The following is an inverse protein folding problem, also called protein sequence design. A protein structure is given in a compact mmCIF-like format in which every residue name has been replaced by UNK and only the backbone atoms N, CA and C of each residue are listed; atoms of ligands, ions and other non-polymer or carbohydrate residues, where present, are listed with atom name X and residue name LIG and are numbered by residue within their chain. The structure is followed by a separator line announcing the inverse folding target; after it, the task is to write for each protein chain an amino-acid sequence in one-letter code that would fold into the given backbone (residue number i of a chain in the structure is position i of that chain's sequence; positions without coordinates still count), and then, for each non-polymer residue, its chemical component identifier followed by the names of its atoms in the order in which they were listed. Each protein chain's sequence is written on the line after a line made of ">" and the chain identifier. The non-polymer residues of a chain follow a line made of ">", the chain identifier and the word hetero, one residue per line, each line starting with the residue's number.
data_IF_903346192127
#
_entry.id   IF_903346192127
#
_cell.length_a   1.000
_cell.length_b   1.000
_cell.length_c   1.000
_cell.angle_alpha   90.00
_cell.angle_beta   90.00
_cell.angle_gamma   90.00
#
_symmetry.space_group_name_H-M   'P 1'
#
loop_
_entity.id
_entity.type
_entity.pdbx_description
1 polymer ?
#
# COMPACT_ATOMS: atom_id res chain seq x y z
N UNK A 1 0.68 -3.23 -7.50
CA UNK A 1 -0.07 -4.38 -8.08
C UNK A 1 0.53 -6.00 -7.74
N UNK A 2 -0.26 -6.79 -7.32
CA UNK A 2 0.74 -7.84 -6.75
C UNK A 2 -0.06 -8.98 -7.43
N UNK A 3 0.38 -10.67 -7.34
CA UNK A 3 -0.54 -11.36 -8.62
C UNK A 3 -2.10 -11.35 -7.85
N UNK A 4 -1.89 -10.89 -6.31
CA UNK A 4 -3.66 -10.81 -5.49
C UNK A 4 -4.54 -9.90 -6.28
N UNK A 5 -3.75 -8.65 -6.83
CA UNK A 5 -4.54 -7.73 -7.20
C UNK A 5 -5.39 -8.14 -8.29
N UNK A 6 -7.08 -8.22 -8.20
CA UNK A 6 -7.87 -8.44 -8.91
C UNK A 6 -8.60 -7.19 -9.73
N UNK A 7 -9.14 -7.43 -10.43
CA UNK A 7 -9.71 -6.26 -11.76
C UNK A 7 -10.96 -5.82 -10.79
N UNK A 8 -11.58 -6.47 -9.60
CA UNK A 8 -12.81 -5.91 -9.02
C UNK A 8 -12.04 -4.89 -7.48
N UNK A 9 -10.57 -4.37 -7.47
CA UNK A 9 -10.00 -3.69 -6.48
C UNK A 9 -9.83 -2.62 -7.14
N UNK A 10 -9.46 -2.72 -8.56
CA UNK A 10 -9.15 -1.72 -9.51
C UNK A 10 -10.20 -0.46 -9.48
N UNK A 11 -11.66 -1.37 -10.87
CA UNK A 11 -12.59 -0.82 -10.74
C UNK A 11 -13.70 -1.05 -10.15
N UNK A 12 -13.63 -1.53 -8.68
CA UNK A 12 -14.69 -1.80 -8.12
C UNK A 12 -15.45 -3.10 -8.69
N UNK A 13 -16.48 -3.52 -7.95
CA UNK A 13 -17.27 -4.30 -7.81
C UNK A 13 -18.46 -4.66 -7.10
N UNK A 14 -19.29 -5.43 -7.59
CA UNK A 14 -20.06 -5.66 -6.22
C UNK A 14 -20.46 -6.31 -4.81
N UNK A 15 -19.75 -5.44 -3.63
CA UNK A 15 -19.87 -5.92 -2.97
C UNK A 15 -21.21 -6.08 -1.63
N UNK A 16 -21.01 -6.86 -0.77
CA UNK A 16 -22.47 -6.90 0.19
C UNK A 16 -22.26 -5.66 1.04
N UNK A 17 -23.47 -5.01 0.79
CA UNK A 17 -23.54 -3.68 1.63
C UNK A 17 -24.77 -3.78 3.04
N UNK A 18 -24.64 -3.26 4.42
CA UNK A 18 -25.60 -3.47 5.42
C UNK A 18 -26.66 -2.56 4.72
N UNK A 19 -27.90 -3.12 4.40
CA UNK A 19 -29.15 -3.02 4.06
C UNK A 19 -29.38 -1.00 4.60
N UNK A 20 -28.84 -1.01 5.65
CA UNK A 20 -29.00 0.02 6.47
C UNK A 20 -28.33 1.66 5.84
N UNK A 21 -26.75 1.27 5.16
CA UNK A 21 -26.09 2.07 4.04
C UNK A 21 -27.07 2.65 2.74
N UNK A 22 -28.11 1.67 2.52
CA UNK A 22 -28.25 1.78 0.81
C UNK A 22 -29.62 2.65 1.27
N UNK A 23 -30.29 2.38 2.00
CA UNK A 23 -31.97 2.75 2.39
C UNK A 23 -31.34 4.30 3.15
N UNK A 24 -30.47 4.50 3.87
CA UNK A 24 -30.04 5.88 4.25
C UNK A 24 -30.63 7.29 2.96
N UNK A 25 -29.51 7.26 2.32
CA UNK A 25 -30.03 8.54 1.10
C UNK A 25 -31.17 8.28 0.37
N UNK A 26 -31.43 7.17 0.38
CA UNK A 26 -33.30 7.33 -0.49
C UNK A 26 -34.47 7.51 0.87
N UNK A 27 -33.82 7.07 1.94
CA UNK A 27 -34.31 7.76 2.75
C UNK A 27 -34.43 9.33 3.15
N UNK A 28 -33.70 9.50 2.94
CA UNK A 28 -32.37 11.39 3.48
C UNK A 28 -33.65 12.02 2.10
N UNK A 29 -33.36 11.54 1.02
CA UNK A 29 -34.12 11.87 -0.15
C UNK A 29 -36.17 12.15 -0.12
N UNK A 30 -36.53 11.04 0.79
CA UNK A 30 -37.92 11.12 1.23
C UNK A 30 -38.03 12.27 2.03
N UNK A 31 -37.47 12.45 2.84
CA UNK A 31 -37.91 13.23 3.97
C UNK A 31 -37.96 14.64 3.42
N UNK A 32 -36.66 15.07 2.90
CA UNK A 32 -36.35 16.44 2.28
C UNK A 32 -38.07 16.81 1.39
N UNK A 33 -38.01 15.83 0.44
CA UNK A 33 -39.48 15.93 -0.49
C UNK A 33 -40.90 15.97 0.03
N UNK A 34 -41.14 14.64 1.15
CA UNK A 34 -42.17 15.07 2.30
C UNK A 34 -42.15 15.88 3.21
N UNK A 35 -41.28 16.65 3.59
CA UNK A 35 -40.94 18.27 4.19
C UNK A 35 -41.48 19.32 3.20
N UNK A 36 -41.10 19.07 1.79
CA UNK A 36 -41.67 19.95 1.16
C UNK A 36 -42.95 20.37 0.76
N UNK A 37 -43.50 19.00 0.56
CA UNK A 37 -44.59 18.90 0.17
C UNK A 37 -46.31 18.72 0.96
N UNK A 38 -45.68 18.57 1.96
CA UNK A 38 -46.58 17.86 2.92
C UNK A 38 -46.51 18.53 4.06
N UNK A 39 -47.79 19.23 4.57
CA UNK A 39 -47.49 19.60 6.53
C UNK A 39 -47.01 18.54 7.11
N UNK A 40 -45.73 19.71 8.28
CA UNK A 40 -44.96 18.62 8.96
C UNK A 40 -45.57 18.32 10.42
N UNK A 41 -46.20 19.40 11.17
CA UNK A 41 -47.00 19.19 12.30
C UNK A 41 -48.04 18.39 11.84
N UNK A 42 -48.82 18.13 11.60
CA UNK A 42 -50.11 17.05 11.43
C UNK A 42 -49.43 15.42 11.43
N UNK A 43 -48.03 15.24 10.49
CA UNK A 43 -47.63 14.16 9.98
C UNK A 43 -46.09 13.94 11.24
N UNK A 44 -45.92 14.70 12.02
CA UNK A 44 -44.95 14.39 12.74
C UNK A 44 -44.86 13.36 13.40
N UNK A 45 -46.16 12.81 13.92
CA UNK A 45 -45.94 11.42 14.05
C UNK A 45 -45.81 10.11 13.31
N UNK A 46 -45.89 10.53 12.03
CA UNK A 46 -45.49 9.67 10.85
C UNK A 46 -43.95 9.95 10.38
N UNK A 47 -43.45 10.60 10.53
CA UNK A 47 -41.87 11.45 10.16
C UNK A 47 -41.16 10.59 11.66
N UNK A 48 -41.41 10.21 13.01
CA UNK A 48 -40.82 9.66 14.12
C UNK A 48 -40.77 8.13 13.78
N UNK A 49 -42.31 7.53 12.94
CA UNK A 49 -42.47 6.11 12.66
C UNK A 49 -41.45 6.04 12.08
N UNK A 50 -41.00 6.40 10.85
CA UNK A 50 -40.48 6.21 9.63
C UNK A 50 -38.84 6.65 10.63
N UNK A 51 -38.33 7.06 11.41
CA UNK A 51 -37.28 6.95 11.32
C UNK A 51 -36.88 6.16 12.25
N UNK A 52 -38.09 5.65 14.00
CA UNK A 52 -38.14 4.46 14.59
C UNK A 52 -37.67 3.21 13.57
N UNK A 53 -38.81 2.98 12.28
CA UNK A 53 -38.64 1.69 11.67
C UNK A 53 -37.07 1.67 11.07
N UNK A 54 -36.50 2.96 10.48
CA UNK A 54 -34.90 2.71 10.69
C UNK A 54 -34.18 2.42 11.48
N UNK A 55 -34.51 2.82 12.77
CA UNK A 55 -33.26 2.42 14.07
C UNK A 55 -33.76 0.93 14.27
N UNK A 56 -34.82 1.00 14.18
CA UNK A 56 -35.29 -0.84 14.47
C UNK A 56 -34.55 -2.27 13.17
N UNK A 57 -34.44 -1.25 12.05
CA UNK A 57 -33.57 -2.06 10.88
C UNK A 57 -35.36 -2.97 10.68
N UNK A 58 -36.24 -2.22 10.59
CA UNK A 58 -37.85 -2.68 10.00
C UNK A 58 -37.96 -2.13 8.64
N UNK A 59 -37.32 -2.88 7.71
CA UNK A 59 -37.15 -2.64 6.32
C UNK A 59 -38.36 -2.84 5.74
N UNK A 60 -38.63 -3.25 5.47
CA UNK A 60 -40.45 -4.23 4.91
C UNK A 60 -41.54 -2.72 5.44
N UNK A 61 -41.70 -2.30 6.64
CA UNK A 61 -42.73 -1.62 6.95
C UNK A 61 -42.37 -0.56 6.36
N UNK A 62 -40.91 -0.17 6.61
CA UNK A 62 -40.39 1.08 6.41
C UNK A 62 -40.31 1.68 4.69
N UNK A 63 -40.33 0.46 3.91
CA UNK A 63 -40.07 0.36 2.70
C UNK A 63 -41.85 0.69 1.98
N UNK A 64 -42.36 -0.07 2.67
CA UNK A 64 -44.32 0.18 2.71
C UNK A 64 -44.87 1.75 2.87
N UNK A 65 -44.33 2.34 4.20
CA UNK A 65 -44.55 3.21 4.48
C UNK A 65 -44.32 4.44 3.74
N UNK A 66 -42.97 4.26 2.87
CA UNK A 66 -42.44 5.18 2.05
C UNK A 66 -43.19 5.47 0.78
N UNK A 67 -43.62 4.26 -0.13
CA UNK A 67 -44.37 4.43 -1.47
C UNK A 67 -45.33 4.30 -1.19
N UNK A 68 -46.18 4.47 -0.06
CA UNK A 68 -47.37 4.83 0.11
C UNK A 68 -47.92 6.15 0.02
N UNK A 69 -46.87 6.94 0.82
CA UNK A 69 -46.91 8.18 0.89
C UNK A 69 -46.33 9.02 -0.79
N UNK A 70 -45.71 8.21 -1.05
CA UNK A 70 -45.22 8.51 -2.55
C UNK A 70 -46.07 8.18 -3.18
N UNK A 71 -46.53 7.42 -3.37
CA UNK A 71 -48.29 7.24 -4.21
C UNK A 71 -49.23 8.18 -4.02
N UNK A 72 -49.14 8.29 -2.96
CA UNK A 72 -50.43 9.65 -2.56
C UNK A 72 -50.44 10.77 -2.76
N UNK A 73 -48.81 11.34 -3.06
CA UNK A 73 -48.27 12.39 -3.42
C UNK A 73 -48.17 12.72 -4.83
N UNK A 74 -48.13 11.67 -5.56
CA UNK A 74 -48.06 11.71 -7.00
C UNK A 74 -50.12 11.79 -7.30
N UNK A 75 -50.66 10.90 -6.84
CA UNK A 75 -51.85 11.17 -7.01
C UNK A 75 -52.68 12.80 -6.83
N UNK A 76 -52.12 12.90 -5.88
CA UNK A 76 -52.41 14.75 -5.42
C UNK A 76 -51.88 15.63 -6.55
N UNK A 77 -50.86 15.48 -7.25
CA UNK A 77 -50.14 16.07 -8.18
C UNK A 77 -50.73 15.73 -9.78
N UNK A 78 -51.27 14.29 -9.56
CA UNK A 78 -51.81 14.43 -10.99
C UNK A 78 -53.80 14.63 -11.33
N UNK A 79 -54.33 14.88 -10.06
CA UNK A 79 -55.62 15.97 -9.93
C UNK A 79 -55.43 17.21 -9.73
N UNK A 80 -54.06 17.94 -9.98
CA UNK A 80 -53.97 19.51 -9.59
C UNK A 80 -53.84 20.26 -10.92
N UNK A 81 -53.91 21.30 -11.35
CA UNK A 81 -53.72 22.03 -12.48
C UNK A 81 -52.28 22.31 -12.66
N UNK A 82 -51.73 22.09 -13.54
CA UNK A 82 -50.00 22.06 -14.25
C UNK A 82 -49.61 22.89 -14.15
N UNK A 83 -48.90 23.84 -12.61
CA UNK A 83 -47.84 24.60 -12.87
C UNK A 83 -46.55 24.43 -13.03
N UNK A 84 -45.93 24.85 -12.98
CA UNK A 84 -44.26 25.28 -13.22
C UNK A 84 -43.63 23.68 -12.04
N UNK A 85 -44.00 24.77 -10.67
CA UNK A 85 -43.75 24.36 -9.64
C UNK A 85 -44.22 22.61 -9.21
N UNK A 86 -45.32 22.20 -9.74
CA UNK A 86 -46.36 21.12 -9.67
C UNK A 86 -45.63 19.63 -10.85
N UNK A 87 -45.05 20.32 -11.70
CA UNK A 87 -44.35 19.58 -13.01
C UNK A 87 -42.90 19.33 -12.21
N UNK A 88 -42.37 19.97 -11.73
CA UNK A 88 -40.61 20.14 -10.95
C UNK A 88 -40.73 18.93 -9.78
N UNK A 89 -41.96 18.96 -8.93
CA UNK A 89 -42.17 18.20 -8.07
C UNK A 89 -42.84 16.96 -8.37
N UNK A 90 -43.65 16.42 -9.50
CA UNK A 90 -44.12 15.56 -10.17
C UNK A 90 -42.87 14.67 -10.52
N UNK A 91 -42.24 15.24 -11.11
CA UNK A 91 -40.49 14.83 -11.49
C UNK A 91 -39.46 13.86 -10.62
N UNK A 92 -39.81 14.94 -9.81
CA UNK A 92 -39.32 14.57 -8.10
C UNK A 92 -39.53 13.27 -7.72
N UNK A 93 -41.03 13.32 -6.95
CA UNK A 93 -41.59 12.53 -6.76
C UNK A 93 -41.77 11.00 -7.70
N UNK A 94 -41.91 11.33 -9.22
CA UNK A 94 -41.40 9.67 -9.75
C UNK A 94 -40.05 9.35 -9.56
N UNK A 95 -39.17 10.14 -9.46
CA UNK A 95 -37.97 9.20 -9.52
C UNK A 95 -37.67 8.91 -8.24
N UNK A 96 -38.23 8.97 -7.23
CA UNK A 96 -38.13 8.47 -5.72
C UNK A 96 -38.85 7.20 -5.94
N UNK A 97 -40.52 7.39 -6.95
CA UNK A 97 -41.01 6.33 -6.49
C UNK A 97 -40.43 4.79 -7.26
N UNK A 98 -39.94 5.29 -8.94
CA UNK A 98 -38.62 4.13 -8.96
C UNK A 98 -37.68 3.82 -8.61
N UNK A 99 -37.08 4.46 -7.52
CA UNK A 99 -35.81 4.51 -6.67
C UNK A 99 -36.71 3.28 -5.29
N UNK A 100 -37.53 3.60 -5.05
CA UNK A 100 -38.63 2.85 -4.02
C UNK A 100 -38.60 1.44 -4.26
N UNK A 101 -39.72 1.42 -6.00
CA UNK A 101 -40.02 -0.29 -5.69
C UNK A 101 -38.69 -0.73 -6.11
N UNK A 102 -37.42 -0.18 -6.90
CA UNK A 102 -36.46 -1.32 -6.86
C UNK A 102 -35.57 -1.49 -5.17
N UNK A 103 -36.17 -0.72 -4.38
CA UNK A 103 -35.80 -0.95 -3.03
C UNK A 103 -36.58 -1.86 -2.31
N UNK A 104 -37.80 -2.19 -2.94
CA UNK A 104 -38.37 -2.93 -2.19
C UNK A 104 -38.59 -3.91 -2.70
N UNK A 105 -38.26 -4.58 -4.11
CA UNK A 105 -37.66 -5.75 -4.25
C UNK A 105 -36.29 -6.37 -4.21
N UNK A 106 -35.81 -5.20 -3.77
CA UNK A 106 -34.17 -5.60 -2.90
C UNK A 106 -34.35 -6.37 -1.00
N UNK A 107 -35.68 -5.71 -0.55
CA UNK A 107 -35.89 -5.81 0.33
C UNK A 107 -36.81 -7.44 1.05
N UNK A 108 -37.44 -7.43 -0.15
CA UNK A 108 -38.41 -8.51 -0.33
C UNK A 108 -37.59 -10.21 -0.67
N UNK A 109 -36.33 -9.79 -1.57
CA UNK A 109 -35.70 -11.19 -1.47
C UNK A 109 -35.56 -11.27 0.15
N UNK A 110 -35.71 -12.44 0.72
CA UNK A 110 -34.99 -13.38 1.19
C UNK A 110 -33.65 -12.74 2.08
N UNK A 111 -32.59 -12.81 1.28
CA UNK A 111 -31.04 -12.73 1.29
C UNK A 111 -30.60 -10.93 2.04
N UNK A 112 -30.53 -11.12 3.13
CA UNK A 112 -30.05 -9.77 4.02
C UNK A 112 -28.57 -9.22 3.61
N UNK A 113 -28.12 -9.40 2.19
CA UNK A 113 -27.58 -9.36 1.17
C UNK A 113 -27.92 -8.44 0.38
N UNK A 114 -27.73 -7.10 0.47
CA UNK A 114 -28.34 -6.21 -0.62
C UNK A 114 -26.63 -6.03 -1.13
N UNK A 115 -26.03 -6.34 -2.40
CA UNK A 115 -25.15 -5.94 -2.97
C UNK A 115 -24.58 -4.45 -3.80
N UNK A 116 -23.64 -3.70 -3.69
CA UNK A 116 -24.25 -2.24 -4.22
C UNK A 116 -22.33 -2.24 -4.77
N UNK A 117 -22.37 -1.74 -6.04
CA UNK A 117 -21.39 -1.47 -7.09
C UNK A 117 -20.54 -0.51 -6.19
N UNK A 118 -19.18 -1.17 -5.23
CA UNK A 118 -18.09 -0.03 -4.66
C UNK A 118 -16.97 0.46 -5.71
N UNK A 119 -16.96 1.30 -5.77
CA UNK A 119 -16.12 1.53 -7.46
C UNK A 119 -14.31 1.33 -6.89
N UNK A 120 -13.74 1.39 -7.64
CA UNK A 120 -12.26 0.85 -7.02
C UNK A 120 -11.59 2.16 -7.38
N UNK A 121 -10.70 1.82 -6.62
CA UNK A 121 -9.33 3.32 -6.31
C UNK A 121 -9.16 4.06 -8.02
N UNK A 122 -8.93 3.39 -8.95
CA UNK A 122 -8.59 3.96 -10.35
C UNK A 122 -9.82 4.21 -10.62
N UNK A 123 -11.07 4.28 -10.17
CA UNK A 123 -12.08 4.74 -10.87
C UNK A 123 -12.50 6.73 -10.08
N UNK A 124 -12.26 6.29 -8.94
CA UNK A 124 -12.02 7.61 -7.96
C UNK A 124 -10.98 8.23 -8.50
N UNK A 125 -9.72 8.07 -8.71
CA UNK A 125 -8.97 8.84 -9.17
C UNK A 125 -8.70 9.32 -10.30
N UNK A 126 -9.63 8.71 -11.54
CA UNK A 126 -9.95 8.86 -12.45
C UNK A 126 -10.69 10.05 -12.52
N UNK A 127 -11.83 10.56 -11.92
CA UNK A 127 -12.91 11.16 -11.87
C UNK A 127 -11.95 12.31 -10.96
N UNK A 128 -11.31 12.43 -9.76
CA UNK A 128 -11.12 13.46 -9.13
C UNK A 128 -9.71 13.98 -9.76
N UNK A 129 -8.99 13.20 -10.98
CA UNK A 129 -7.69 13.57 -11.37
C UNK A 129 -6.56 13.35 -11.00
N UNK A 130 -6.46 12.56 -9.88
CA UNK A 130 -5.36 11.82 -9.05
C UNK A 130 -4.64 11.32 -9.95
N UNK A 131 -3.29 11.20 -9.22
CA UNK A 131 -2.09 10.36 -10.05
C UNK A 131 -2.05 8.88 -9.83
N UNK A 132 -2.09 8.35 -10.61
CA UNK A 132 -1.50 6.90 -9.75
C UNK A 132 -0.62 5.77 -10.64
N UNK A 133 0.38 5.18 -9.49
CA UNK A 133 0.92 4.54 -9.38
C UNK A 133 0.88 3.35 -9.78
N UNK A 134 1.14 2.60 -10.89
CA UNK A 134 0.75 0.83 -10.90
C UNK A 134 2.55 0.47 -10.74
N UNK A 135 2.61 -0.12 -9.04
CA UNK A 135 4.16 -0.48 -9.12
C UNK A 135 3.87 -1.56 -10.01
N UNK A 136 4.92 -2.46 -10.00
CA UNK A 136 5.38 -3.84 -10.51
C UNK A 136 4.26 -4.69 -11.05
N UNK A 137 3.52 -3.36 -12.15
CA UNK A 137 3.10 -3.78 -13.33
C UNK A 137 2.93 -5.55 -14.15
N UNK A 138 4.35 -5.73 -14.38
CA UNK A 138 4.30 -6.94 -14.94
C UNK A 138 3.74 -8.33 -14.03
N UNK A 139 3.72 -8.07 -12.92
CA UNK A 139 3.10 -9.58 -11.90
C UNK A 139 1.51 -9.31 -11.85
N UNK A 140 0.89 -8.55 -12.79
CA UNK A 140 -0.38 -8.41 -12.71
C UNK A 140 -0.81 -9.40 -13.56
N UNK A 141 -2.09 -10.23 -13.89
CA UNK A 141 -2.31 -11.52 -14.27
C UNK A 141 -3.29 -9.88 -16.24
N UNK A 142 -3.35 -10.37 -16.85
CA UNK A 142 -3.88 -10.10 -17.99
C UNK A 142 -4.95 -9.75 -17.80
N UNK A 143 -5.75 -10.14 -17.36
CA UNK A 143 -7.63 -10.03 -17.20
C UNK A 143 -7.11 -8.29 -16.82
N UNK A 144 -6.35 -8.35 -15.82
CA UNK A 144 -6.36 -6.70 -14.80
C UNK A 144 -5.86 -6.23 -15.87
N UNK A 145 -4.88 -6.70 -16.64
CA UNK A 145 -3.94 -5.51 -17.80
C UNK A 145 -5.39 -5.20 -18.58
N UNK A 146 -5.87 -5.83 -18.96
CA UNK A 146 -6.81 -5.68 -20.23
C UNK A 146 -7.88 -4.78 -19.84
N UNK A 147 -8.15 -4.27 -18.42
CA UNK A 147 -9.07 -3.29 -17.64
C UNK A 147 -8.50 -2.18 -18.15
N UNK A 148 -7.06 -1.73 -17.70
CA UNK A 148 -6.53 -0.82 -18.41
C UNK A 148 -5.86 -0.63 -19.69
N UNK A 149 -6.64 -1.34 -20.75
CA UNK A 149 -5.79 -0.89 -21.79
C UNK A 149 -6.99 0.14 -22.49
N UNK A 150 -8.31 0.01 -22.67
CA UNK A 150 -9.43 1.33 -22.39
C UNK A 150 -9.05 2.43 -22.34
N UNK A 151 -8.32 2.79 -21.06
CA UNK A 151 -7.88 3.86 -20.26
C UNK A 151 -6.58 4.33 -20.82
N UNK A 152 -5.53 3.43 -21.75
CA UNK A 152 -4.24 3.71 -22.25
C UNK A 152 -4.59 4.42 -23.86
N UNK A 153 -5.73 4.24 -24.21
CA UNK A 153 -6.09 4.56 -25.28
C UNK A 153 -6.29 5.52 -25.76
N UNK A 154 -4.80 6.31 -26.30
CA UNK A 154 -4.82 7.99 -26.87
C UNK A 154 -5.67 8.79 -25.74
N UNK A 155 -5.54 10.36 -26.17
CA UNK A 155 -5.69 11.35 -25.58
C UNK A 155 -6.93 11.32 -24.64
N UNK A 156 -8.21 10.42 -25.42
CA UNK A 156 -9.48 10.58 -25.05
C UNK A 156 -10.03 9.18 -24.27
N UNK A 157 -8.77 8.49 -23.84
CA UNK A 157 -8.92 6.80 -23.35
C UNK A 157 -10.30 7.40 -22.28
N UNK A 158 -11.38 6.12 -22.46
CA UNK A 158 -12.36 6.16 -21.19
C UNK A 158 -12.37 4.62 -20.97
N UNK A 159 -12.76 4.56 -19.34
CA UNK A 159 -12.80 3.35 -18.97
C UNK A 159 -14.35 3.09 -18.57
N UNK A 160 -14.86 2.25 -19.79
CA UNK A 160 -15.90 1.48 -19.67
C UNK A 160 -16.20 0.29 -18.27
N UNK A 161 -17.26 0.87 -17.45
CA UNK A 161 -17.23 -0.43 -16.53
C UNK A 161 -18.31 -1.28 -16.89
N UNK A 162 -17.96 -2.32 -17.62
CA UNK A 162 -18.97 -3.45 -17.91
C UNK A 162 -19.26 -4.13 -16.83
N UNK A 163 -18.99 -3.99 -15.85
CA UNK A 163 -19.99 -5.03 -14.38
C UNK A 163 -20.64 -4.27 -14.02
N UNK A 164 -20.97 -2.93 -13.89
CA UNK A 164 -21.66 -2.24 -13.33
C UNK A 164 -23.06 -1.94 -14.26
N UNK A 165 -23.12 -2.25 -15.84
CA UNK A 165 -24.11 -2.89 -16.52
C UNK A 165 -24.46 -1.02 -16.88
N UNK A 166 -23.13 0.03 -16.89
CA UNK A 166 -24.01 1.41 -17.08
C UNK A 166 -23.47 1.41 -18.47
N UNK A 167 -24.00 2.14 -19.53
CA UNK A 167 -23.89 2.42 -21.01
C UNK A 167 -22.84 3.56 -20.97
N UNK A 168 -22.64 4.70 -19.61
CA UNK A 168 -21.72 5.75 -19.59
C UNK A 168 -20.48 5.49 -19.36
N UNK A 169 -19.61 5.55 -20.51
CA UNK A 169 -18.13 4.86 -19.91
C UNK A 169 -17.48 6.39 -19.16
N UNK A 170 -16.06 5.99 -18.16
CA UNK A 170 -16.22 7.17 -17.13
C UNK A 170 -15.03 8.06 -18.24
N UNK A 171 -15.25 9.24 -18.35
CA UNK A 171 -14.22 10.29 -19.14
C UNK A 171 -12.96 10.77 -17.99
N UNK A 172 -11.85 10.85 -18.63
CA UNK A 172 -10.80 10.45 -18.07
C UNK A 172 -10.70 12.61 -17.50
N UNK A 173 -10.62 12.95 -16.45
CA UNK A 173 -10.08 14.05 -16.09
C UNK A 173 -9.16 14.49 -16.35
N UNK A 174 -8.68 15.94 -17.03
CA UNK A 174 -7.73 16.20 -17.73
C UNK A 174 -6.30 16.32 -17.23
N UNK A 175 -6.42 16.36 -15.36
CA UNK A 175 -5.18 16.61 -14.56
C UNK A 175 -5.06 14.77 -14.32
N UNK A 176 -5.32 14.12 -14.61
CA UNK A 176 -5.39 12.97 -14.25
C UNK A 176 -3.89 12.12 -15.08
N UNK A 177 -2.69 11.69 -14.10
CA UNK A 177 -1.53 10.90 -14.93
C UNK A 177 -1.34 9.53 -14.69
N UNK A 178 -1.36 8.47 -14.92
CA UNK A 178 -0.70 7.23 -14.86
C UNK A 178 0.96 6.91 -15.06
N UNK A 179 0.90 6.31 -13.72
CA UNK A 179 2.69 6.48 -13.70
C UNK A 179 2.84 4.81 -13.68
N UNK A 180 3.33 3.84 -14.55
CA UNK A 180 3.69 2.30 -14.29
C UNK A 180 5.03 2.33 -13.93
N UNK A 181 5.46 1.32 -12.93
CA UNK A 181 6.96 0.93 -12.63
C UNK A 181 7.36 -0.86 -13.04
N UNK A 182 8.12 -0.81 -13.87
CA UNK A 182 8.65 -2.66 -13.88
C UNK A 182 9.61 -2.45 -13.67
N UNK A 183 10.30 -3.49 -13.22
CA UNK A 183 11.35 -4.10 -13.37
C UNK A 183 11.68 -5.27 -14.36
N UNK A 184 12.64 -5.30 -14.76
CA UNK A 184 13.21 -5.65 -16.29
C UNK A 184 12.92 -7.49 -16.04
N UNK A 185 12.60 -7.91 -17.12
CA UNK A 185 12.22 -9.38 -16.87
C UNK A 185 13.62 -10.44 -16.68
N UNK A 186 14.51 -9.78 -16.89
CA UNK A 186 15.71 -10.25 -16.61
C UNK A 186 16.04 -11.25 -15.13
N UNK A 187 15.13 -10.79 -14.52
CA UNK A 187 14.60 -11.07 -12.55
C UNK A 187 13.73 -12.41 -12.74
N UNK A 188 14.06 -13.30 -11.68
CA UNK A 188 13.32 -14.85 -11.75
C UNK A 188 12.22 -14.65 -11.44
N UNK A 189 10.77 -14.90 -12.31
CA UNK A 189 9.29 -14.94 -12.30
C UNK A 189 8.83 -13.34 -12.32
N UNK A 190 9.34 -12.76 -13.66
CA UNK A 190 8.93 -11.63 -13.72
C UNK A 190 8.80 -12.08 -15.27
N UNK A 191 7.07 -11.85 -15.74
CA UNK A 191 6.80 -11.67 -17.13
C UNK A 191 6.72 -10.00 -17.85
N UNK A 192 7.32 -10.34 -19.30
CA UNK A 192 7.29 -9.35 -19.92
C UNK A 192 5.78 -8.80 -19.84
N UNK A 193 5.64 -7.11 -20.10
CA UNK A 193 4.37 -6.79 -20.73
C UNK A 193 3.56 -7.03 -21.95
N UNK A 194 2.46 -7.51 -21.75
CA UNK A 194 1.87 -7.77 -22.92
C UNK A 194 2.50 -6.48 -24.27
N UNK A 195 2.40 -6.96 -25.49
CA UNK A 195 3.16 -5.33 -26.55
C UNK A 195 2.25 -4.77 -26.82
N UNK A 196 0.84 -4.77 -26.77
CA UNK A 196 -0.16 -4.35 -27.31
C UNK A 196 -0.42 -3.41 -26.23
N UNK A 197 -0.46 -3.62 -24.79
CA UNK A 197 0.28 -2.74 -23.57
C UNK A 197 1.21 -1.79 -23.15
N UNK A 198 2.10 -2.32 -23.82
CA UNK A 198 3.44 -1.62 -23.67
C UNK A 198 3.43 -0.81 -24.75
N UNK A 199 3.46 -0.74 -26.23
CA UNK A 199 2.72 0.09 -27.24
C UNK A 199 1.85 1.18 -26.83
N UNK A 200 1.52 1.44 -26.05
CA UNK A 200 0.80 2.78 -24.78
C UNK A 200 1.30 3.40 -23.97
N UNK A 201 2.15 2.69 -23.64
CA UNK A 201 2.70 3.73 -22.55
C UNK A 201 4.31 4.46 -23.21
N UNK A 202 4.81 5.18 -22.43
CA UNK A 202 6.31 5.58 -23.40
C UNK A 202 7.06 5.33 -21.75
N UNK A 203 8.03 4.18 -22.60
CA UNK A 203 8.72 3.92 -22.16
C UNK A 203 10.32 4.91 -21.58
N UNK A 204 10.06 4.86 -19.97
CA UNK A 204 11.78 5.37 -19.94
C UNK A 204 12.79 4.07 -19.20
N UNK A 205 13.83 3.91 -19.79
CA UNK A 205 14.74 2.62 -18.88
C UNK A 205 15.64 3.66 -17.90
N UNK A 206 15.47 3.42 -16.63
CA UNK A 206 16.56 3.40 -16.14
C UNK A 206 17.48 2.80 -15.11
N UNK A 207 18.79 3.17 -16.00
CA UNK A 207 19.77 2.11 -15.48
C UNK A 207 20.30 2.38 -14.06
N UNK A 208 20.83 1.33 -13.60
CA UNK A 208 21.72 1.78 -11.96
C UNK A 208 22.76 2.44 -12.07
N UNK A 209 22.66 3.20 -11.10
CA UNK A 209 23.81 4.35 -10.47
C UNK A 209 24.94 4.13 -10.77
N UNK A 210 26.07 3.81 -11.75
CA UNK A 210 27.45 3.15 -11.47
C UNK A 210 28.56 4.20 -11.37
N UNK A 211 28.19 5.53 -11.82
CA UNK A 211 28.87 6.79 -11.84
C UNK A 211 29.62 7.08 -10.68
N UNK A 212 30.98 7.35 -10.68
CA UNK A 212 31.86 7.19 -9.15
C UNK A 212 31.64 8.66 -8.83
N UNK A 213 31.27 9.81 -9.31
CA UNK A 213 30.36 11.26 -8.88
C UNK A 213 28.96 11.02 -8.16
N UNK A 214 28.44 10.36 -8.93
CA UNK A 214 27.34 10.17 -8.66
C UNK A 214 27.11 9.08 -7.09
N UNK A 215 27.45 8.35 -7.10
CA UNK A 215 27.65 7.49 -6.11
C UNK A 215 28.19 8.10 -4.92
N UNK A 216 29.57 8.75 -4.82
CA UNK A 216 30.27 10.41 -4.05
C UNK A 216 29.14 11.02 -3.59
N UNK A 217 28.10 11.40 -4.55
CA UNK A 217 27.21 12.38 -4.25
C UNK A 217 26.24 11.58 -3.37
N UNK A 218 25.87 10.48 -3.80
CA UNK A 218 24.67 9.71 -2.86
C UNK A 218 25.48 9.27 -1.68
N UNK A 219 26.22 8.52 -1.32
CA UNK A 219 27.10 8.50 -0.10
C UNK A 219 26.98 9.77 1.42
N UNK A 220 27.62 10.71 -0.02
CA UNK A 220 27.90 11.73 1.17
C UNK A 220 26.44 12.57 1.74
N UNK A 221 25.07 13.05 0.94
CA UNK A 221 23.92 12.96 1.17
C UNK A 221 23.67 12.15 2.33
N UNK A 222 23.55 10.69 2.29
CA UNK A 222 23.11 9.66 3.89
C UNK A 222 23.77 10.49 5.07
N UNK A 223 25.58 10.28 4.63
CA UNK A 223 26.45 10.75 5.96
C UNK A 223 26.56 11.82 6.29
N UNK A 224 25.85 13.19 5.97
CA UNK A 224 26.15 14.15 6.06
C UNK A 224 26.37 14.53 7.44
N UNK A 225 25.14 13.78 8.69
CA UNK A 225 25.18 14.46 9.79
C UNK A 225 26.62 13.86 10.63
N UNK A 226 27.73 12.71 9.72
CA UNK A 226 28.58 11.93 10.56
C UNK A 226 29.60 12.69 9.84
N UNK A 227 29.87 13.48 9.56
CA UNK A 227 31.06 14.67 9.13
C UNK A 227 32.43 13.72 8.54
N UNK A 228 32.00 12.93 7.63
CA UNK A 228 32.91 11.89 7.17
C UNK A 228 34.08 12.68 6.28
N UNK A 229 35.26 12.47 6.30
CA UNK A 229 36.36 13.02 5.43
C UNK A 229 36.12 12.06 3.73
N UNK A 230 36.21 13.23 3.11
CA UNK A 230 36.06 13.06 1.90
C UNK A 230 36.62 11.46 1.32
N UNK A 231 37.67 11.15 1.89
CA UNK A 231 38.97 9.84 1.59
C UNK A 231 37.69 9.06 2.06
N UNK A 232 37.08 8.84 3.26
CA UNK A 232 36.37 7.64 3.64
C UNK A 232 34.83 7.63 2.75
N UNK A 233 34.43 8.95 2.07
CA UNK A 233 33.60 8.89 1.01
C UNK A 233 33.86 8.26 0.00
N UNK A 234 34.82 8.17 -0.51
CA UNK A 234 35.63 7.58 -1.83
C UNK A 234 36.28 6.33 -1.79
N UNK A 235 36.35 5.83 -0.32
CA UNK A 235 36.76 4.48 -0.07
C UNK A 235 35.46 3.58 0.23
N UNK A 236 34.52 4.05 0.67
CA UNK A 236 33.07 3.08 0.83
C UNK A 236 32.59 3.42 -0.84
N UNK A 237 32.68 4.03 -1.62
CA UNK A 237 32.21 4.02 -2.89
C UNK A 237 33.01 3.09 -3.75
N UNK A 238 34.30 3.03 -3.75
CA UNK A 238 35.24 2.22 -3.92
C UNK A 238 34.93 0.45 -4.09
N UNK A 239 34.47 0.47 -2.40
CA UNK A 239 33.84 -0.87 -1.86
C UNK A 239 32.75 -0.98 -2.83
N UNK A 240 31.46 -0.89 -2.64
CA UNK A 240 30.54 -1.13 -3.83
C UNK A 240 30.80 -0.91 -4.95
N UNK A 241 31.18 -0.89 -5.62
CA UNK A 241 32.19 -1.07 -6.97
C UNK A 241 32.88 -2.24 -7.20
N UNK A 242 34.04 -2.48 -6.11
CA UNK A 242 34.62 -3.51 -6.38
C UNK A 242 34.27 -4.61 -5.70
N UNK A 243 32.77 -4.77 -4.59
CA UNK A 243 32.24 -5.54 -4.33
C UNK A 243 31.27 -6.35 -4.95
N UNK A 244 30.39 -5.42 -6.07
CA UNK A 244 29.67 -6.22 -7.16
C UNK A 244 30.71 -6.21 -8.09
N UNK A 245 31.85 -6.14 -8.26
CA UNK A 245 32.76 -7.16 -9.64
C UNK A 245 33.11 -8.43 -8.70
N UNK A 246 33.09 -8.18 -7.92
CA UNK A 246 33.98 -9.54 -6.76
C UNK A 246 32.66 -10.73 -6.95
N UNK A 247 31.13 -9.74 -6.75
CA UNK A 247 30.17 -10.54 -6.57
C UNK A 247 29.72 -11.40 -8.03
N UNK A 248 29.73 -10.63 -8.72
CA UNK A 248 29.69 -11.29 -10.16
C UNK A 248 30.76 -12.46 -10.92
N UNK A 249 32.07 -12.09 -10.09
CA UNK A 249 33.11 -13.21 -10.46
C UNK A 249 33.50 -14.25 -9.59
N UNK A 250 33.13 -14.52 -8.43
CA UNK A 250 33.66 -15.15 -7.68
C UNK A 250 33.05 -15.33 -6.36
N UNK A 251 32.01 -14.83 -5.74
CA UNK A 251 31.34 -14.97 -4.43
C UNK A 251 29.60 -16.02 -4.58
N UNK A 252 29.83 -16.18 -3.60
CA UNK A 252 28.44 -17.00 -3.70
C UNK A 252 27.57 -16.89 -2.80
N UNK A 253 26.89 -17.30 -2.25
CA UNK A 253 25.71 -16.85 -1.63
C UNK A 253 25.80 -18.06 -0.67
N UNK A 254 24.72 -18.42 0.50
CA UNK A 254 24.30 -19.72 0.94
C UNK A 254 23.74 -20.98 0.44
N UNK A 255 22.95 -20.51 -1.10
CA UNK A 255 22.32 -21.34 -1.93
C UNK A 255 23.53 -21.60 -3.20
N UNK A 256 24.28 -21.26 -3.13
CA UNK A 256 25.36 -21.27 -4.28
C UNK A 256 25.17 -20.57 -5.47
N UNK A 257 24.45 -19.50 -5.23
CA UNK A 257 24.27 -18.45 -6.47
C UNK A 257 24.69 -17.57 -6.20
N UNK A 258 25.33 -16.48 -7.32
CA UNK A 258 25.90 -15.68 -7.57
C UNK A 258 24.82 -14.41 -6.85
N UNK A 259 25.26 -13.27 -4.88
CA UNK A 259 24.67 -12.34 -4.47
C UNK A 259 24.64 -11.37 -5.44
N UNK A 260 23.32 -10.59 -5.49
CA UNK A 260 23.09 -9.83 -6.31
C UNK A 260 23.21 -8.38 -4.89
N UNK A 261 23.97 -7.27 -5.48
CA UNK A 261 24.34 -6.41 -4.62
C UNK A 261 23.81 -4.89 -5.34
N UNK A 262 22.53 -4.93 -5.34
CA UNK A 262 22.23 -3.84 -5.73
C UNK A 262 22.15 -1.98 -5.09
N UNK A 263 21.43 -1.07 -5.81
CA UNK A 263 21.99 0.86 -5.20
C UNK A 263 21.35 0.62 -3.34
N UNK A 264 20.37 -0.20 -3.37
CA UNK A 264 19.05 -0.48 -2.15
C UNK A 264 20.15 -0.87 -0.80
N UNK A 265 20.79 -1.97 -1.38
CA UNK A 265 21.76 -2.78 -0.21
C UNK A 265 22.57 -1.66 0.09
N UNK A 266 23.55 -0.82 -0.41
CA UNK A 266 24.02 0.27 -0.20
C UNK A 266 23.90 1.27 0.86
N UNK A 267 21.96 1.85 0.57
CA UNK A 267 21.42 2.63 0.65
C UNK A 267 20.71 2.11 2.38
N UNK A 268 20.48 1.15 2.17
CA UNK A 268 20.12 0.20 3.41
C UNK A 268 21.57 0.40 4.66
N UNK A 269 22.44 -0.02 3.98
CA UNK A 269 24.07 0.08 4.96
C UNK A 269 23.93 1.57 5.71
N UNK A 270 23.94 2.81 4.40
CA UNK A 270 24.11 4.02 5.33
C UNK A 270 23.31 4.44 5.67
N UNK A 271 21.51 4.05 5.49
CA UNK A 271 20.72 4.69 6.15
C UNK A 271 20.73 4.39 7.86
N UNK A 272 21.19 2.97 8.41
CA UNK A 272 21.64 2.10 9.51
C UNK A 272 23.02 3.19 9.87
N UNK A 273 23.68 3.37 9.48
CA UNK A 273 25.07 4.45 9.74
C UNK A 273 24.72 5.35 10.00
N UNK A 274 24.07 6.61 9.54
CA UNK A 274 23.27 7.47 9.45
C UNK A 274 22.86 7.46 11.27
N UNK A 275 21.85 6.56 11.25
CA UNK A 275 21.61 6.60 12.49
C UNK A 275 23.00 6.50 13.88
N UNK A 276 23.90 5.85 13.34
CA UNK A 276 25.13 5.95 14.23
C UNK A 276 24.74 5.16 15.67
N UNK A 277 23.73 4.14 15.69
CA UNK A 277 23.22 2.53 16.56
C UNK A 277 24.33 2.47 17.88
N UNK A 278 25.41 2.57 16.93
CA UNK A 278 26.34 2.15 18.05
C UNK A 278 27.02 3.27 19.09
N UNK A 279 26.53 4.42 19.02
CA UNK A 279 27.39 5.75 19.16
C UNK A 279 28.81 6.00 19.03
N UNK A 280 29.34 5.26 17.92
CA UNK A 280 30.83 5.12 17.45
C UNK A 280 30.69 5.01 15.77
N UNK A 281 30.58 5.96 15.18
CA UNK A 281 30.65 6.14 13.48
C UNK A 281 31.21 5.26 12.69
N UNK A 282 32.27 4.90 13.19
CA UNK A 282 33.17 3.55 12.40
C UNK A 282 32.93 2.02 12.99
N UNK A 283 32.29 2.22 13.97
CA UNK A 283 31.32 0.66 14.61
C UNK A 283 30.16 0.52 13.69
N UNK A 284 29.32 1.68 13.63
CA UNK A 284 28.20 1.94 13.04
C UNK A 284 28.35 1.74 11.86
N UNK A 285 29.07 2.10 11.04
CA UNK A 285 29.46 2.01 9.33
C UNK A 285 30.03 0.05 9.36
N UNK A 286 30.92 -0.14 10.21
CA UNK A 286 31.41 -1.31 10.13
C UNK A 286 30.02 -2.40 10.40
N UNK A 287 29.42 -2.06 11.23
CA UNK A 287 28.08 -3.05 11.58
C UNK A 287 27.35 -2.98 10.69
N UNK A 288 26.74 -1.87 10.17
CA UNK A 288 25.85 -1.78 8.97
C UNK A 288 25.92 -2.42 7.58
N UNK A 289 27.67 -2.12 7.58
CA UNK A 289 27.82 -3.28 6.42
C UNK A 289 27.93 -4.24 6.02
N UNK A 290 28.25 -5.09 7.13
CA UNK A 290 28.66 -6.19 7.53
C UNK A 290 26.98 -6.82 7.88
N UNK A 291 25.96 -6.25 8.53
CA UNK A 291 24.30 -6.95 7.92
C UNK A 291 23.79 -6.73 6.92
N UNK A 292 24.26 -6.07 5.52
CA UNK A 292 24.01 -5.92 4.55
C UNK A 292 24.45 -6.36 3.70
N UNK A 293 26.12 -6.40 3.65
CA UNK A 293 26.59 -7.51 2.46
C UNK A 293 27.34 -8.44 3.09
N UNK A 294 27.21 -8.78 4.32
CA UNK A 294 28.03 -10.61 4.34
C UNK A 294 26.40 -11.30 4.56
N UNK A 295 25.93 -11.49 5.13
CA UNK A 295 24.54 -11.73 5.38
C UNK A 295 23.63 -13.06 4.50
N UNK A 296 24.27 -12.92 3.10
CA UNK A 296 23.54 -14.13 1.95
C UNK A 296 24.69 -14.82 1.70
N UNK A 297 26.00 -14.32 2.24
CA UNK A 297 27.13 -15.32 1.89
C UNK A 297 27.21 -16.54 2.24
N UNK A 298 28.36 -17.17 1.33
CA UNK A 298 28.81 -18.61 1.67
C UNK A 298 29.90 -18.69 3.12
N UNK A 299 30.03 -19.74 3.41
CA UNK A 299 31.28 -19.59 4.48
C UNK A 299 32.57 -19.36 3.30
N UNK A 300 32.96 -19.36 2.58
CA UNK A 300 34.04 -19.08 1.32
C UNK A 300 34.22 -17.45 1.51
N UNK A 301 33.15 -16.98 0.98
CA UNK A 301 32.91 -15.52 0.14
C UNK A 301 32.79 -14.77 1.26
N UNK A 302 31.97 -15.26 2.48
CA UNK A 302 32.20 -14.49 4.24
C UNK A 302 33.27 -13.61 4.49
N UNK A 303 34.48 -14.11 4.70
CA UNK A 303 36.04 -13.33 4.95
C UNK A 303 36.24 -12.68 4.05
N UNK A 304 36.11 -12.74 2.69
CA UNK A 304 36.41 -11.94 1.10
C UNK A 304 35.90 -10.42 1.69
N UNK A 305 34.37 -10.47 1.72
CA UNK A 305 33.84 -9.66 2.06
C UNK A 305 34.05 -9.13 2.76
N UNK A 306 34.00 -9.56 3.95
CA UNK A 306 34.38 -9.09 5.34
C UNK A 306 35.77 -8.32 5.03
N UNK A 307 36.91 -9.23 4.91
CA UNK A 307 38.11 -7.83 4.50
C UNK A 307 38.10 -6.66 3.69
N UNK A 308 37.45 -7.27 2.34
CA UNK A 308 37.13 -5.72 1.88
C UNK A 308 36.33 -4.66 2.78
N UNK A 309 35.28 -5.01 3.91
CA UNK A 309 34.78 -3.70 4.43
C UNK A 309 35.76 -3.46 5.54
N UNK A 310 36.35 -3.88 5.63
CA UNK A 310 37.24 -3.84 6.69
C UNK A 310 38.44 -2.96 6.73
N UNK A 311 38.79 -2.88 5.19
CA UNK A 311 39.93 -2.34 4.38
C UNK A 311 39.19 -1.10 4.08
N UNK A 312 38.00 -0.52 3.85
CA UNK A 312 37.43 0.51 3.42
C UNK A 312 36.82 1.74 4.45
N UNK A 313 36.55 1.23 5.73
CA UNK A 313 36.24 1.76 6.17
C UNK A 313 37.35 2.02 7.63
N UNK A 314 38.06 0.91 8.29
CA UNK A 314 39.15 1.23 9.07
C UNK A 314 40.71 1.13 8.65
N UNK A 315 40.33 0.82 7.16
CA UNK A 315 42.16 1.17 6.66
C UNK A 315 42.87 -0.01 6.88
N UNK A 316 43.74 0.12 7.69
CA UNK A 316 44.78 -1.01 8.36
C UNK A 316 44.49 -1.52 9.63
N UNK A 317 43.71 -0.94 10.43
CA UNK A 317 42.91 -1.12 11.55
C UNK A 317 42.41 -2.52 11.80
N UNK A 318 42.42 -3.31 12.42
CA UNK A 318 41.91 -4.66 12.66
C UNK A 318 40.25 -4.43 13.23
N UNK A 319 39.37 -5.31 12.85
CA UNK A 319 37.76 -5.32 13.37
C UNK A 319 37.85 -5.56 14.82
N UNK A 320 38.42 -5.83 15.49
CA UNK A 320 38.55 -6.29 16.83
C UNK A 320 38.83 -5.31 17.64
N UNK A 321 39.59 -3.95 17.44
CA UNK A 321 40.20 -2.90 17.63
C UNK A 321 38.61 -1.99 18.25
N UNK A 322 37.95 -2.39 16.94
CA UNK A 322 36.45 -1.83 16.95
C UNK A 322 35.27 -2.11 18.11
N UNK A 323 35.34 -3.65 17.58
CA UNK A 323 34.71 -4.66 18.28
C UNK A 323 34.20 -4.21 20.12
N UNK A 324 35.39 -4.64 20.59
CA UNK A 324 35.53 -4.28 21.90
C UNK A 324 35.13 -2.99 22.41
N UNK A 325 35.03 -2.11 21.36
CA UNK A 325 33.76 -0.47 22.20
C UNK A 325 32.51 -1.04 22.65
N UNK A 326 32.51 -0.94 23.88
CA UNK A 326 30.66 -0.98 24.25
C UNK A 326 29.81 -0.18 23.78
N UNK A 327 28.59 -0.73 23.10
CA UNK A 327 27.43 -0.09 22.56
C UNK A 327 26.92 1.10 23.88
N UNK A 328 26.71 1.97 23.60
CA UNK A 328 26.25 2.87 24.33
C UNK A 328 24.80 2.30 25.10
N UNK A 329 24.21 2.11 25.99
CA UNK A 329 22.60 1.96 26.10
C UNK A 329 22.08 3.24 25.54
N UNK A 330 20.80 2.22 24.67
CA UNK A 330 19.55 2.88 24.52
C UNK A 330 19.12 4.14 25.28
N UNK A 331 18.82 5.24 24.91
CA UNK A 331 17.75 6.56 25.43
C UNK A 331 16.52 6.14 26.17
N UNK A 332 16.10 5.93 27.04
CA UNK A 332 14.94 4.95 27.03
C UNK A 332 14.45 4.78 28.92
N UNK A 333 13.48 4.32 29.07
CA UNK A 333 13.16 3.54 30.31
C UNK A 333 14.17 2.70 30.18
N UNK A 334 15.09 2.63 31.40
CA UNK A 334 16.42 2.22 31.90
C UNK A 334 15.72 0.13 32.26
N UNK A 335 15.01 0.05 32.41
CA UNK A 335 14.10 -1.35 32.69
C UNK A 335 13.44 -2.05 31.49
N UNK A 336 13.48 -0.98 30.08
CA UNK A 336 13.22 -1.75 29.04
C UNK A 336 14.39 -2.32 27.91
N UNK A 337 15.41 -2.32 28.33
CA UNK A 337 16.63 -3.16 27.54
C UNK A 337 17.48 -3.78 28.46
N UNK A 338 17.95 -5.56 27.57
CA UNK A 338 19.06 -6.45 28.04
C UNK A 338 20.06 -5.77 27.00
N UNK A 339 21.01 -6.13 27.68
CA UNK A 339 22.33 -6.15 27.12
C UNK A 339 22.97 -7.67 27.13
N UNK A 340 22.99 -8.05 25.80
CA UNK A 340 23.02 -9.50 25.07
C UNK A 340 24.26 -9.20 24.15
N UNK A 341 25.49 -10.23 24.33
CA UNK A 341 26.28 -10.29 23.72
C UNK A 341 26.98 -8.64 23.13
N UNK A 342 27.49 -8.16 23.82
CA UNK A 342 27.50 -6.21 23.80
C UNK A 342 26.09 -5.66 22.88
N UNK A 343 25.33 -5.96 22.80
CA UNK A 343 24.19 -5.62 22.24
C UNK A 343 22.70 -5.19 23.03
N UNK A 344 22.38 -4.05 22.80
CA UNK A 344 20.94 -3.87 23.45
C UNK A 344 19.63 -4.13 23.02
N UNK A 345 19.07 -5.26 23.41
CA UNK A 345 17.92 -5.42 23.18
C UNK A 345 16.55 -5.12 24.03
N UNK A 346 15.41 -4.83 23.25
CA UNK A 346 14.72 -4.20 24.16
C UNK A 346 13.81 -5.64 24.68
N UNK A 347 13.63 -5.77 26.28
CA UNK A 347 13.27 -6.82 27.11
C UNK A 347 11.38 -6.78 27.07
N UNK A 348 10.90 -7.75 26.67
CA UNK A 348 9.39 -7.70 26.32
C UNK A 348 8.71 -7.79 28.08
N UNK A 349 7.66 -8.05 27.99
CA UNK A 349 6.63 -8.03 29.07
C UNK A 349 6.65 -9.61 29.78
N UNK A 350 6.95 -10.00 29.25
CA UNK A 350 7.33 -11.60 29.80
C UNK A 350 8.31 -11.93 30.64
N UNK A 351 8.01 -12.59 32.27
CA UNK A 351 9.64 -12.85 32.27
C UNK A 351 10.30 -14.22 32.02
N UNK A 352 11.29 -14.48 31.99
CA UNK A 352 12.22 -15.12 31.00
C UNK A 352 12.13 -17.01 31.92
N UNK A 353 11.36 -17.92 31.20
CA UNK A 353 11.35 -18.73 31.62
C UNK A 353 12.65 -19.78 31.07
N UNK A 354 13.53 -19.85 31.51
CA UNK A 354 14.69 -20.61 31.85
C UNK A 354 14.59 -22.36 31.62
N UNK A 355 14.21 -22.80 30.27
CA UNK A 355 14.35 -23.96 30.25
C UNK A 355 15.07 -25.06 31.26
N UNK A 356 14.65 -25.85 32.09
CA UNK A 356 15.77 -26.58 33.10
C UNK A 356 16.56 -27.40 32.04
N UNK A 357 15.92 -27.57 30.81
CA UNK A 357 17.18 -28.44 29.57
C UNK A 357 18.35 -27.34 29.37
N UNK A 358 18.25 -26.49 28.86
CA UNK A 358 19.30 -25.85 27.90
C UNK A 358 20.69 -25.42 29.15
N UNK A 359 20.69 -26.04 30.49
CA UNK A 359 22.10 -26.50 31.35
C UNK A 359 23.17 -26.56 30.78
N UNK A 360 22.58 -27.68 29.94
CA UNK A 360 23.42 -28.81 28.89
C UNK A 360 24.24 -28.01 27.73
N UNK A 361 23.79 -26.81 26.90
CA UNK A 361 23.87 -26.62 25.70
C UNK A 361 25.42 -25.04 25.62
N UNK A 362 25.06 -24.64 26.69
CA UNK A 362 25.73 -22.65 26.91
C UNK A 362 27.27 -23.53 27.36
N UNK A 363 27.02 -24.68 28.07
CA UNK A 363 28.46 -24.82 28.81
C UNK A 363 29.62 -25.64 28.01
N UNK A 364 28.99 -26.09 26.52
CA UNK A 364 29.60 -26.71 25.77
C UNK A 364 30.71 -25.72 24.68
N UNK A 365 30.06 -24.73 24.50
CA UNK A 365 30.75 -23.65 23.62
C UNK A 365 31.27 -22.72 24.40
N UNK A 366 31.56 -22.36 25.44
CA UNK A 366 32.66 -21.96 26.45
C UNK A 366 34.27 -22.40 26.58
N UNK A 367 34.16 -23.48 26.20
CA UNK A 367 35.42 -24.56 27.00
C UNK A 367 36.45 -24.59 25.87
N UNK A 368 36.40 -24.46 24.54
CA UNK A 368 37.38 -24.52 23.31
C UNK A 368 37.88 -23.42 22.03
N UNK A 369 38.05 -22.26 23.00
CA UNK A 369 39.34 -21.30 22.44
C UNK A 369 40.29 -20.57 23.44
N UNK A 370 41.34 -21.66 23.56
CA UNK A 370 42.92 -20.97 23.73
C UNK A 370 43.66 -20.85 22.66
#
# INVERSE_FOLDING_TARGET
>A
MNQQSESTDLLGGYKPVDLKLLILPIREEFEILFRSYFAIEPNKKFLNHIGRCFEERKWKTLTTLMIHSTSAALKRLEASPKNQDEIEHSKKWGKLAEKLEKLRSQVQSQYSLAFSFVEGSLVKALKNGDWVLLDEINLATAETLECLSGLLEGSCGSLSLLERGDRESIKRHEDFAIFACMNPATDVGKKDLPIGLRNRFTEFFVDELTEKSDLQLLVSSYLNDLNLPPEKIESIVKFYLNVRKEAEANLLDGTGHKPHYSLRTLCRALSVSAQNPCGNILRSLFEAFCLSFLTQLDSKSYPVVQRMIVKAILGEKTASAIIGTPIPRPRGRAESFMCFESYWIPKGDLEPQIPEDVSLYFNKYSRKRI
#
